data_IF_426321668842
#
_entry.id   IF_426321668842
#
_cell.length_a   1.000
_cell.length_b   1.000
_cell.length_c   1.000
_cell.angle_alpha   90.00
_cell.angle_beta   90.00
_cell.angle_gamma   90.00
#
_symmetry.space_group_name_H-M   'P 1'
#
loop_
_entity.id
_entity.type
_entity.pdbx_description
1 polymer ?
#
# COMPACT_ATOMS: atom_id res chain seq x y z
N UNK A 1 -21.32 -3.27 1.37
CA UNK A 1 -19.58 -3.49 1.09
C UNK A 1 -19.61 -4.14 -0.53
N UNK A 2 -19.94 -4.54 -1.37
CA UNK A 2 -19.34 -5.42 -2.68
C UNK A 2 -19.34 -3.71 -3.79
N UNK A 3 -20.55 -3.21 -3.20
CA UNK A 3 -20.91 -2.27 -4.12
C UNK A 3 -19.73 -1.21 -4.06
N UNK A 4 -18.69 -0.63 -3.40
CA UNK A 4 -17.55 0.02 -3.86
C UNK A 4 -16.41 -0.58 -4.28
N UNK A 5 -16.61 -1.53 -4.62
CA UNK A 5 -15.34 -2.73 -5.27
C UNK A 5 -16.05 -3.15 -6.83
N UNK A 6 -15.07 -3.35 -7.69
CA UNK A 6 -15.12 -3.63 -9.00
C UNK A 6 -15.41 -5.06 -9.29
N UNK A 7 -15.46 -6.20 -10.13
CA UNK A 7 -16.27 -7.30 -10.46
C UNK A 7 -14.94 -8.27 -10.28
N UNK A 8 -13.59 -7.65 -10.30
CA UNK A 8 -12.66 -8.61 -10.47
C UNK A 8 -11.89 -7.98 -9.42
N UNK A 9 -10.81 -8.71 -8.42
CA UNK A 9 -9.78 -8.65 -7.64
C UNK A 9 -8.78 -9.14 -8.01
N UNK A 10 -7.41 -8.59 -7.53
CA UNK A 10 -6.24 -8.89 -8.15
C UNK A 10 -5.62 -9.10 -7.02
N UNK A 11 -5.29 -10.49 -6.63
CA UNK A 11 -4.06 -11.08 -5.10
C UNK A 11 -2.82 -10.81 -5.95
N UNK A 12 -2.11 -10.22 -5.57
CA UNK A 12 -0.73 -10.09 -5.60
C UNK A 12 -0.01 -10.97 -5.05
N UNK A 13 1.77 -11.63 -5.41
CA UNK A 13 2.26 -12.42 -4.64
C UNK A 13 3.04 -11.70 -3.46
N UNK A 14 3.39 -12.52 -2.41
CA UNK A 14 3.18 -11.83 -0.97
C UNK A 14 4.50 -11.34 -1.22
N UNK A 15 5.87 -11.60 -1.81
CA UNK A 15 7.17 -10.86 -2.00
C UNK A 15 6.61 -9.19 -3.24
N UNK A 16 5.28 -8.66 -3.60
CA UNK A 16 5.65 -7.84 -4.55
C UNK A 16 6.40 -6.44 -4.11
N UNK A 17 5.57 -6.28 -2.50
CA UNK A 17 5.98 -5.36 -1.86
C UNK A 17 7.24 -4.88 -2.13
N UNK A 18 7.88 -6.01 -1.52
CA UNK A 18 9.43 -5.75 -1.43
C UNK A 18 10.65 -6.02 -2.85
N UNK A 19 9.50 -6.73 -3.93
CA UNK A 19 10.09 -6.15 -5.29
C UNK A 19 9.80 -4.81 -5.67
N UNK A 20 8.88 -4.24 -5.53
CA UNK A 20 8.53 -3.22 -5.98
C UNK A 20 9.75 -1.76 -4.77
N UNK A 21 10.29 -1.94 -4.01
CA UNK A 21 11.25 -1.27 -2.78
C UNK A 21 12.15 -1.86 -3.35
N UNK A 22 12.52 -3.15 -3.62
CA UNK A 22 14.23 -3.07 -4.03
C UNK A 22 14.65 -2.75 -5.62
N UNK A 23 13.37 -2.09 -6.21
CA UNK A 23 13.63 -1.52 -7.88
C UNK A 23 13.58 -0.46 -7.85
N UNK A 24 13.16 0.86 -6.76
CA UNK A 24 13.30 1.82 -6.84
C UNK A 24 14.71 2.25 -6.12
N UNK A 25 15.20 1.30 -5.12
CA UNK A 25 16.27 1.28 -3.65
C UNK A 25 17.34 1.45 -5.45
N UNK A 26 17.37 0.50 -5.82
CA UNK A 26 18.70 -0.19 -6.71
C UNK A 26 18.43 0.74 -8.17
N UNK A 27 16.92 1.65 -8.68
CA UNK A 27 17.29 2.89 -9.09
C UNK A 27 17.79 4.13 -8.40
N UNK A 28 18.45 4.03 -7.31
CA UNK A 28 19.23 5.39 -5.90
C UNK A 28 17.70 6.18 -5.46
N UNK A 29 16.88 5.88 -5.86
CA UNK A 29 15.87 5.88 -4.85
C UNK A 29 15.62 5.52 -3.73
N UNK A 30 15.14 6.40 -2.80
CA UNK A 30 14.71 5.60 -0.85
C UNK A 30 13.01 5.59 -1.54
N UNK A 31 12.68 4.61 -0.72
CA UNK A 31 11.30 3.85 -1.22
C UNK A 31 10.60 3.26 0.23
N UNK A 32 9.61 3.77 0.60
CA UNK A 32 8.88 3.63 2.03
C UNK A 32 7.52 2.97 1.87
N UNK A 33 7.37 1.97 2.29
CA UNK A 33 6.09 1.11 2.36
C UNK A 33 5.72 1.03 4.16
N UNK A 34 4.09 1.84 4.15
CA UNK A 34 3.54 1.64 4.97
C UNK A 34 2.18 1.27 4.99
N UNK A 35 1.35 0.59 5.66
CA UNK A 35 -0.36 0.50 5.90
C UNK A 35 -0.59 2.13 6.36
N UNK A 36 -2.01 2.24 5.50
CA UNK A 36 -1.98 3.87 6.18
C UNK A 36 -3.22 3.57 7.33
N UNK A 37 -2.58 4.58 8.16
CA UNK A 37 -3.34 5.06 9.95
C UNK A 37 -4.55 5.97 9.27
N UNK A 38 -5.86 5.90 9.71
CA UNK A 38 -7.03 6.11 9.73
C UNK A 38 -7.06 7.28 10.78
N UNK A 39 -6.79 8.73 10.85
CA UNK A 39 -6.66 9.72 11.91
C UNK A 39 -7.93 10.64 11.69
N UNK A 40 -8.21 10.81 12.99
CA UNK A 40 -9.01 11.94 13.09
C UNK A 40 -8.93 13.79 12.83
N UNK A 41 -9.13 14.14 12.31
CA UNK A 41 -8.58 15.62 11.44
C UNK A 41 -9.36 16.84 12.44
N UNK A 42 -10.16 15.82 13.30
CA UNK A 42 -11.16 16.85 14.03
C UNK A 42 -10.77 17.28 15.26
N UNK A 43 -9.78 16.25 15.70
CA UNK A 43 -9.48 15.93 17.05
C UNK A 43 -7.89 16.41 17.36
N UNK A 44 -7.07 17.63 18.00
CA UNK A 44 -5.90 17.85 17.82
C UNK A 44 -5.11 16.66 18.30
N UNK A 45 -4.16 16.52 18.10
CA UNK A 45 -2.86 15.74 18.44
C UNK A 45 -1.49 15.95 18.22
N UNK A 46 -0.99 15.88 19.63
CA UNK A 46 0.33 17.03 19.19
C UNK A 46 1.47 15.81 18.89
N UNK A 47 1.28 14.48 18.61
CA UNK A 47 2.31 13.81 17.67
C UNK A 47 2.44 14.03 16.48
N UNK A 48 1.28 13.83 15.96
CA UNK A 48 0.74 14.49 14.51
C UNK A 48 1.55 15.58 14.09
N UNK A 49 1.32 16.63 14.95
CA UNK A 49 2.14 18.24 14.68
C UNK A 49 3.24 17.98 14.96
N UNK A 50 3.80 17.52 15.92
CA UNK A 50 5.40 16.98 16.06
C UNK A 50 5.83 16.62 14.59
N UNK A 51 5.46 15.12 14.28
CA UNK A 51 5.80 14.52 13.23
C UNK A 51 5.87 15.58 11.91
N UNK A 52 4.45 16.49 11.98
CA UNK A 52 4.64 16.85 10.92
C UNK A 52 5.73 18.26 10.25
N UNK A 53 5.86 19.10 12.11
CA UNK A 53 6.81 20.15 12.48
C UNK A 53 8.05 19.36 11.84
N UNK A 54 8.50 18.15 12.52
CA UNK A 54 9.85 17.36 12.08
C UNK A 54 9.83 17.08 10.93
N UNK A 55 9.24 16.87 10.08
CA UNK A 55 9.41 16.42 8.29
C UNK A 55 9.38 14.80 8.43
N UNK A 56 9.00 14.52 9.22
CA UNK A 56 8.68 12.46 9.54
C UNK A 56 8.12 12.14 8.10
N UNK A 57 8.49 11.09 7.94
CA UNK A 57 8.12 10.51 6.72
C UNK A 57 6.53 9.90 6.70
N UNK A 58 6.33 9.34 7.86
CA UNK A 58 4.94 8.73 8.75
C UNK A 58 3.49 9.52 8.40
N UNK A 59 3.80 10.91 8.61
CA UNK A 59 2.36 11.87 7.49
C UNK A 59 2.32 11.54 6.28
N UNK A 60 2.96 11.14 5.38
CA UNK A 60 2.67 10.28 4.45
C UNK A 60 1.86 8.95 4.10
N UNK A 61 1.58 8.70 5.57
CA UNK A 61 0.84 7.12 5.25
C UNK A 61 -0.07 7.66 6.66
N UNK A 62 -0.91 8.83 6.78
CA UNK A 62 -2.24 9.28 7.20
C UNK A 62 -3.10 9.54 6.21
N UNK A 63 -4.51 8.93 6.69
CA UNK A 63 -6.05 9.74 5.77
C UNK A 63 -6.89 9.65 7.40
N UNK A 64 -7.48 10.48 6.46
CA UNK A 64 -8.47 10.66 7.25
C UNK A 64 -9.39 9.58 7.46
N UNK A 65 -10.63 9.59 8.96
CA UNK A 65 -11.02 8.56 9.36
C UNK A 65 -12.35 8.04 8.67
N UNK A 66 -13.06 9.31 7.75
CA UNK A 66 -13.93 9.35 7.28
C UNK A 66 -13.75 7.76 5.92
N UNK A 67 -12.71 7.88 5.63
CA UNK A 67 -12.06 6.48 4.72
C UNK A 67 -11.94 5.23 5.20
N UNK A 68 -11.94 5.08 6.56
CA UNK A 68 -11.39 3.90 7.12
C UNK A 68 -12.34 2.46 6.23
N UNK A 69 -13.45 2.83 5.56
CA UNK A 69 -13.37 1.39 5.08
C UNK A 69 -12.85 0.83 4.08
N UNK A 70 -11.68 1.58 3.97
CA UNK A 70 -10.76 1.16 2.10
C UNK A 70 -9.49 0.75 3.68
N UNK A 71 -8.80 -0.75 2.97
CA UNK A 71 -7.76 -1.22 3.54
C UNK A 71 -7.00 -0.60 2.66
N UNK A 72 -5.91 0.14 3.03
CA UNK A 72 -4.93 0.90 1.93
C UNK A 72 -3.40 1.01 2.66
N UNK A 73 -2.54 0.61 1.27
CA UNK A 73 -0.64 0.76 1.65
C UNK A 73 -0.48 1.87 0.68
N UNK A 74 0.77 1.83 1.53
CA UNK A 74 0.98 3.66 0.49
C UNK A 74 2.30 3.10 0.25
N UNK A 75 2.89 3.50 -0.95
CA UNK A 75 4.49 3.67 -1.22
C UNK A 75 4.81 4.87 -0.97
N UNK A 76 6.24 5.27 -0.86
CA UNK A 76 6.36 6.73 -0.96
C UNK A 76 7.74 6.94 -1.51
N UNK A 77 8.66 7.69 -2.21
CA UNK A 77 9.63 7.90 -3.27
C UNK A 77 9.57 9.78 -2.97
N UNK A 78 10.43 9.54 -1.67
CA UNK A 78 10.79 10.95 -1.10
C UNK A 78 11.90 11.50 -2.01
N UNK A 79 11.68 13.19 -2.24
CA UNK A 79 13.37 13.87 -2.44
C UNK A 79 13.45 13.27 -4.47
N UNK A 80 12.30 13.07 -4.86
CA UNK A 80 12.00 12.94 -6.19
C UNK A 80 11.10 13.78 -6.78
N UNK A 81 11.64 15.25 -7.04
CA UNK A 81 10.66 16.48 -8.03
C UNK A 81 10.61 15.42 -9.29
N UNK A 82 8.97 15.02 -9.52
CA UNK A 82 8.91 14.18 -11.16
C UNK A 82 7.85 15.42 -11.95
N UNK A 83 8.74 15.97 -13.28
CA UNK A 83 7.78 16.73 -13.67
C UNK A 83 7.19 16.15 -14.36
N UNK A 84 6.90 14.69 -14.95
CA UNK A 84 5.93 13.84 -15.86
C UNK A 84 5.97 12.62 -15.22
N UNK A 85 6.51 11.35 -14.90
CA UNK A 85 6.40 10.46 -14.48
C UNK A 85 7.81 9.41 -14.40
N UNK A 86 7.81 8.66 -13.70
CA UNK A 86 8.88 7.41 -13.14
C UNK A 86 8.41 5.80 -13.92
N UNK A 87 8.87 5.31 -14.06
CA UNK A 87 9.02 4.14 -14.80
C UNK A 87 9.99 3.09 -14.25
N UNK A 88 9.50 2.25 -13.69
CA UNK A 88 10.19 1.11 -12.76
C UNK A 88 10.16 0.06 -13.69
N UNK A 89 10.33 -0.83 -14.04
CA UNK A 89 10.16 -2.02 -14.48
C UNK A 89 10.54 -3.31 -13.32
N UNK A 90 9.23 -3.36 -13.20
CA UNK A 90 8.82 -4.57 -12.24
C UNK A 90 9.15 -5.98 -12.43
N UNK A 91 10.01 -6.73 -12.56
CA UNK A 91 10.04 -7.93 -13.38
C UNK A 91 8.64 -8.32 -13.68
N UNK A 92 8.04 -9.68 -14.06
CA UNK A 92 7.05 -10.57 -14.13
C UNK A 92 6.65 -11.16 -12.77
N UNK A 93 5.27 -10.93 -12.41
CA UNK A 93 5.03 -11.29 -11.23
C UNK A 93 4.51 -12.87 -11.52
N UNK A 94 5.52 -13.49 -11.99
CA UNK A 94 5.34 -15.10 -12.45
C UNK A 94 5.04 -15.82 -11.43
N UNK A 95 3.97 -16.42 -11.61
CA UNK A 95 4.26 -17.67 -10.32
C UNK A 95 3.15 -17.70 -8.77
N UNK A 96 2.60 -16.05 -8.66
CA UNK A 96 1.80 -16.16 -7.51
C UNK A 96 0.58 -15.01 -8.08
N UNK A 97 0.41 -14.59 -8.33
CA UNK A 97 -0.68 -12.90 -8.58
C UNK A 97 -1.45 -14.49 -9.53
N UNK A 98 -3.12 -13.96 -8.96
CA UNK A 98 -4.43 -14.22 -9.18
C UNK A 98 -5.21 -13.36 -9.16
N UNK A 99 -6.27 -13.14 -10.41
CA UNK A 99 -7.20 -12.93 -10.75
C UNK A 99 -9.04 -13.50 -10.03
N UNK A 100 -9.38 -13.21 -9.21
CA UNK A 100 -10.43 -13.49 -8.38
C UNK A 100 -11.81 -12.51 -8.86
N UNK A 101 -12.94 -13.66 -8.77
CA UNK A 101 -14.02 -12.52 -8.72
C UNK A 101 -14.30 -12.02 -7.59
N UNK A 102 -14.49 -10.86 -6.89
CA UNK A 102 -14.65 -9.96 -6.01
C UNK A 102 -15.49 -10.49 -4.91
N UNK A 103 -16.19 -10.96 -5.77
CA UNK A 103 -17.60 -12.00 -4.75
C UNK A 103 -16.84 -13.23 -4.28
N UNK A 104 -16.46 -13.93 -4.79
CA UNK A 104 -15.16 -14.93 -4.24
C UNK A 104 -14.35 -14.89 -3.17
N UNK A 105 -13.72 -13.77 -3.90
CA UNK A 105 -12.59 -13.09 -2.46
C UNK A 105 -13.23 -12.98 -1.01
N UNK A 106 -14.37 -12.13 -1.14
CA UNK A 106 -15.06 -11.48 0.14
C UNK A 106 -15.95 -13.15 0.76
N UNK A 107 -16.56 -13.77 0.34
CA UNK A 107 -17.42 -14.74 0.61
C UNK A 107 -16.92 -16.11 0.58
N UNK A 108 -16.24 -16.26 0.04
CA UNK A 108 -15.44 -17.95 -0.76
C UNK A 108 -13.84 -18.03 -0.54
N UNK A 109 -13.23 -17.14 0.17
CA UNK A 109 -11.62 -17.52 -0.26
C UNK A 109 -11.57 -18.29 0.81
N UNK A 110 -10.46 -19.26 0.69
CA UNK A 110 -10.34 -20.06 1.78
C UNK A 110 -8.56 -19.81 1.51
N UNK A 111 -7.85 -19.15 2.35
CA UNK A 111 -6.47 -19.03 2.00
C UNK A 111 -5.53 -20.09 3.39
N UNK A 112 -5.15 -21.12 2.93
CA UNK A 112 -4.52 -22.04 3.06
C UNK A 112 -2.77 -21.61 3.07
N UNK A 113 -2.46 -21.40 4.36
CA UNK A 113 -1.20 -21.25 4.44
C UNK A 113 -0.31 -22.48 4.95
N UNK A 114 0.79 -22.64 3.90
CA UNK A 114 1.61 -24.15 4.68
C UNK A 114 2.47 -23.08 5.74
N UNK A 115 2.32 -23.94 6.51
CA UNK A 115 3.09 -23.22 7.93
C UNK A 115 4.68 -24.15 7.64
N UNK A 116 5.77 -23.40 6.92
CA UNK A 116 6.85 -23.99 7.12
C UNK A 116 7.62 -24.29 8.60
N UNK A 117 8.07 -25.67 8.44
CA UNK A 117 8.49 -26.33 9.53
C UNK A 117 9.52 -25.45 9.47
#
# INVERSE_FOLDING_TARGET
MFKDFGDKAVILPEDFVQKVVKKAEGAGNAAFIKEVQYIDYDVVDEKRKRSFDNQEIDFFFWKDKNFKSQREVRIILPGQLVENHLKYYVPELDGGSNIVDTENLFNKLMISIEKKK
#
